data_IF_394014938116
#
_entry.id   IF_394014938116
#
_cell.length_a   1.000
_cell.length_b   1.000
_cell.length_c   1.000
_cell.angle_alpha   90.00
_cell.angle_beta   90.00
_cell.angle_gamma   90.00
#
_symmetry.space_group_name_H-M   'P 1'
#
loop_
_entity.id
_entity.type
_entity.pdbx_description
1 polymer ?
#
# COMPACT_ATOMS: atom_id res chain seq x y z
N UNK A 1 8.25 -72.49 -56.09
CA UNK A 1 7.76 -71.11 -56.29
C UNK A 1 9.08 -70.42 -56.11
N UNK A 2 10.23 -70.73 -56.96
CA UNK A 2 10.55 -69.48 -58.20
C UNK A 2 10.34 -68.44 -58.03
N UNK A 3 12.12 -68.11 -58.32
CA UNK A 3 12.01 -66.59 -58.13
C UNK A 3 11.54 -65.58 -58.97
N UNK A 4 11.19 -64.92 -58.46
CA UNK A 4 11.28 -63.20 -60.00
C UNK A 4 11.67 -62.18 -59.47
N UNK A 5 12.76 -62.08 -59.49
CA UNK A 5 13.29 -60.09 -59.58
C UNK A 5 12.65 -58.90 -60.72
N UNK A 6 12.40 -57.86 -60.14
CA UNK A 6 13.09 -57.09 -60.92
C UNK A 6 13.41 -55.39 -60.42
N UNK A 7 14.68 -55.92 -60.49
CA UNK A 7 15.40 -54.60 -60.66
C UNK A 7 14.71 -52.69 -60.37
N UNK A 8 15.32 -52.55 -59.71
CA UNK A 8 16.21 -51.29 -59.85
C UNK A 8 16.77 -50.51 -58.83
N UNK A 9 18.52 -50.46 -59.19
CA UNK A 9 19.45 -49.54 -58.57
C UNK A 9 19.23 -48.13 -58.40
N UNK A 10 19.39 -47.15 -57.80
CA UNK A 10 20.39 -46.25 -57.26
C UNK A 10 20.78 -45.27 -58.26
N UNK A 11 20.51 -44.32 -57.62
CA UNK A 11 21.42 -42.55 -57.82
C UNK A 11 20.89 -42.10 -56.65
N UNK A 12 21.82 -42.48 -55.55
CA UNK A 12 23.01 -41.68 -55.40
C UNK A 12 23.10 -40.16 -55.24
N UNK A 13 23.37 -39.80 -54.46
CA UNK A 13 23.76 -38.09 -53.56
C UNK A 13 23.32 -36.86 -54.05
N UNK A 14 23.00 -36.32 -53.57
CA UNK A 14 23.48 -34.85 -52.87
C UNK A 14 22.61 -33.83 -51.66
N UNK A 15 23.39 -34.19 -50.74
CA UNK A 15 22.43 -33.07 -49.69
C UNK A 15 22.55 -33.52 -48.45
N UNK A 16 23.56 -33.47 -47.22
CA UNK A 16 23.37 -33.07 -45.67
C UNK A 16 22.71 -33.70 -45.35
N UNK A 17 22.80 -34.55 -44.34
CA UNK A 17 23.79 -34.90 -43.29
C UNK A 17 23.63 -33.46 -42.25
N UNK A 18 22.27 -34.21 -41.12
CA UNK A 18 22.67 -33.54 -39.65
C UNK A 18 22.18 -32.06 -39.04
N UNK A 19 21.54 -32.12 -37.63
CA UNK A 19 20.82 -33.29 -37.35
C UNK A 19 19.74 -32.50 -36.11
N UNK A 20 19.04 -33.18 -35.44
CA UNK A 20 18.57 -32.83 -33.84
C UNK A 20 17.98 -31.46 -33.31
N UNK A 21 16.64 -31.89 -33.13
CA UNK A 21 15.86 -31.48 -31.79
C UNK A 21 15.88 -30.24 -30.96
N UNK A 22 14.61 -29.63 -31.54
CA UNK A 22 14.55 -28.34 -30.30
C UNK A 22 12.88 -28.35 -30.73
N UNK A 23 12.04 -29.34 -29.75
CA UNK A 23 10.82 -28.86 -29.28
C UNK A 23 10.70 -27.95 -28.44
N UNK A 24 10.52 -26.29 -28.71
CA UNK A 24 10.17 -26.02 -28.15
C UNK A 24 9.49 -25.03 -27.96
N UNK A 25 8.17 -24.76 -27.19
CA UNK A 25 7.24 -23.88 -27.27
C UNK A 25 7.50 -22.46 -27.50
N UNK A 26 6.82 -22.14 -28.94
CA UNK A 26 6.09 -20.42 -29.06
C UNK A 26 4.93 -20.59 -29.08
N UNK A 27 4.33 -20.67 -27.38
CA UNK A 27 3.43 -20.03 -26.87
C UNK A 27 3.67 -18.50 -27.27
N UNK A 28 2.52 -17.83 -27.31
CA UNK A 28 2.54 -16.58 -27.46
C UNK A 28 2.82 -15.83 -26.52
N UNK A 29 4.64 -15.39 -26.51
CA UNK A 29 4.84 -14.62 -25.60
C UNK A 29 4.22 -13.08 -25.63
N UNK A 30 2.89 -13.23 -24.87
CA UNK A 30 2.51 -11.43 -24.61
C UNK A 30 4.07 -10.77 -24.25
N UNK A 31 4.28 -9.68 -25.23
CA UNK A 31 5.02 -8.67 -24.84
C UNK A 31 4.57 -8.38 -23.11
N UNK A 32 5.66 -8.58 -22.67
CA UNK A 32 5.68 -7.74 -21.51
C UNK A 32 5.87 -5.87 -22.16
N UNK A 33 4.02 -6.01 -21.97
CA UNK A 33 4.19 -4.28 -21.91
C UNK A 33 4.80 -3.62 -20.48
N UNK A 34 6.27 -2.93 -21.13
CA UNK A 34 7.05 -2.26 -20.71
C UNK A 34 5.59 -1.16 -19.54
N UNK A 35 5.77 -1.65 -18.35
CA UNK A 35 4.44 -0.34 -17.90
C UNK A 35 5.00 1.26 -18.40
N UNK A 36 4.47 1.70 -18.43
CA UNK A 36 4.84 3.31 -18.68
C UNK A 36 5.38 3.86 -17.21
N UNK A 37 6.86 4.33 -17.85
CA UNK A 37 7.74 4.92 -16.76
C UNK A 37 6.91 6.17 -16.78
N UNK A 38 6.37 6.47 -15.42
CA UNK A 38 5.04 7.46 -15.30
C UNK A 38 5.98 8.50 -15.39
N UNK A 39 5.79 9.37 -16.24
CA UNK A 39 6.02 11.03 -16.59
C UNK A 39 5.85 11.70 -15.83
N UNK A 40 4.62 11.14 -15.18
CA UNK A 40 3.34 12.22 -14.67
C UNK A 40 3.86 12.57 -12.52
N UNK A 41 4.71 11.89 -12.03
CA UNK A 41 5.38 12.64 -10.95
C UNK A 41 4.56 12.71 -10.02
N UNK A 42 3.77 11.53 -9.41
CA UNK A 42 2.61 11.14 -8.69
C UNK A 42 3.11 11.79 -6.84
N UNK A 43 1.64 11.90 -6.19
CA UNK A 43 1.59 12.02 -5.29
C UNK A 43 1.93 10.75 -5.13
N UNK A 44 2.75 10.31 -3.84
CA UNK A 44 3.21 9.05 -3.62
C UNK A 44 3.02 9.11 -1.93
N UNK A 45 1.54 7.55 -1.87
CA UNK A 45 1.19 7.46 -0.39
C UNK A 45 2.26 6.40 0.40
N UNK A 46 2.71 6.25 1.23
CA UNK A 46 3.64 4.98 2.19
C UNK A 46 3.06 4.51 3.05
N UNK A 47 2.63 3.32 3.57
CA UNK A 47 2.61 3.15 4.41
C UNK A 47 3.34 1.58 5.16
N UNK A 48 4.04 1.58 5.80
CA UNK A 48 5.23 0.32 6.21
C UNK A 48 4.75 -0.17 8.06
N UNK A 49 5.30 -1.18 8.16
CA UNK A 49 5.36 -1.65 9.68
C UNK A 49 5.99 -2.11 9.89
N UNK A 50 6.40 -2.04 11.49
CA UNK A 50 7.54 -2.20 12.05
C UNK A 50 7.41 -2.90 13.33
N UNK A 51 8.43 -3.87 14.04
CA UNK A 51 8.18 -4.76 14.89
C UNK A 51 8.36 -3.76 16.52
N UNK A 52 8.84 -2.67 16.47
CA UNK A 52 8.97 -1.85 17.52
C UNK A 52 9.25 -0.45 17.44
N UNK A 53 9.54 0.66 17.99
CA UNK A 53 9.31 1.93 18.23
C UNK A 53 10.95 2.20 17.67
N UNK A 54 12.28 1.90 17.97
CA UNK A 54 13.19 2.65 17.32
C UNK A 54 13.37 1.90 15.75
N UNK A 55 12.76 1.15 15.09
CA UNK A 55 12.77 1.06 14.27
C UNK A 55 11.90 1.57 13.15
N UNK A 56 11.02 2.11 13.97
CA UNK A 56 9.69 2.84 13.32
C UNK A 56 10.39 4.66 12.81
N UNK A 57 10.84 5.02 14.02
CA UNK A 57 11.67 6.18 14.23
C UNK A 57 12.56 6.14 13.52
N UNK A 58 13.75 4.89 12.92
CA UNK A 58 14.79 5.45 12.38
C UNK A 58 13.99 5.81 10.81
N UNK A 59 12.62 4.85 10.93
CA UNK A 59 12.24 5.07 9.18
C UNK A 59 12.16 6.64 9.20
N UNK A 60 11.41 6.99 10.16
CA UNK A 60 10.56 8.16 10.72
C UNK A 60 11.41 9.26 9.91
N UNK A 61 13.26 9.27 10.76
CA UNK A 61 14.07 10.22 10.31
C UNK A 61 14.86 9.90 8.53
N UNK A 62 14.37 8.56 8.30
CA UNK A 62 14.68 8.73 7.00
C UNK A 62 13.95 9.07 6.31
N UNK A 63 12.44 8.66 6.06
CA UNK A 63 11.84 9.61 5.62
C UNK A 63 11.58 11.12 5.24
N UNK A 64 11.75 11.77 6.49
CA UNK A 64 11.80 13.38 6.67
C UNK A 64 13.25 13.72 5.97
N UNK A 65 14.71 13.02 5.92
CA UNK A 65 15.62 13.25 5.26
C UNK A 65 15.09 13.34 4.00
N UNK A 66 13.97 12.70 3.62
CA UNK A 66 13.61 12.72 2.35
C UNK A 66 12.60 13.80 1.82
N UNK A 67 12.47 14.64 2.68
CA UNK A 67 11.18 15.27 2.37
C UNK A 67 9.80 14.25 2.10
N UNK A 68 9.15 13.53 2.65
CA UNK A 68 8.58 12.92 3.06
C UNK A 68 7.73 14.04 3.85
N UNK A 69 5.93 13.79 3.91
CA UNK A 69 5.30 14.41 5.13
C UNK A 69 4.89 13.21 6.00
N UNK A 70 5.17 12.94 7.22
CA UNK A 70 4.75 12.08 8.21
C UNK A 70 3.96 12.21 8.79
N UNK A 71 3.21 11.02 8.65
CA UNK A 71 2.04 10.58 9.84
C UNK A 71 2.06 9.51 10.46
N UNK A 72 2.62 9.54 11.14
CA UNK A 72 3.25 8.41 12.20
C UNK A 72 2.38 8.65 13.42
N UNK A 73 2.06 8.12 14.96
CA UNK A 73 0.68 8.13 15.59
C UNK A 73 1.83 9.18 16.61
N UNK A 74 0.47 9.83 17.18
CA UNK A 74 -0.08 11.58 17.23
C UNK A 74 1.27 11.85 18.57
N UNK A 75 1.94 12.46 18.64
CA UNK A 75 2.44 13.54 19.15
C UNK A 75 1.96 14.81 19.19
N UNK A 76 2.36 15.76 20.53
CA UNK A 76 2.05 17.10 20.14
C UNK A 76 2.22 17.49 19.58
N UNK A 77 3.48 17.74 18.99
CA UNK A 77 3.75 18.32 17.37
C UNK A 77 3.02 17.41 16.59
N UNK A 78 2.49 16.35 16.40
CA UNK A 78 1.50 15.99 15.24
C UNK A 78 0.36 16.60 15.19
N UNK A 79 -0.10 17.20 16.42
CA UNK A 79 -0.98 18.12 16.07
C UNK A 79 -1.48 19.59 15.63
N UNK A 80 -0.51 19.75 14.38
CA UNK A 80 -0.66 20.68 13.65
C UNK A 80 -1.22 19.99 12.29
N UNK A 81 -2.71 20.56 11.98
CA UNK A 81 -2.93 20.09 10.55
C UNK A 81 -2.26 19.92 9.35
N UNK A 82 -0.71 20.46 9.33
CA UNK A 82 -0.27 20.55 8.14
C UNK A 82 0.66 19.19 8.20
N UNK A 83 0.74 18.77 9.43
CA UNK A 83 1.92 17.36 9.56
C UNK A 83 0.43 16.09 9.26
N UNK A 84 -0.81 16.07 9.20
CA UNK A 84 -1.44 14.61 9.76
C UNK A 84 -2.02 14.12 8.33
N UNK A 85 -1.60 15.25 6.87
CA UNK A 85 -2.01 14.43 5.90
C UNK A 85 -3.44 14.67 5.46
N UNK A 86 -3.69 14.99 4.34
CA UNK A 86 -5.16 14.83 4.07
C UNK A 86 -5.46 13.26 3.96
N UNK A 87 -4.67 12.32 3.39
CA UNK A 87 -5.17 10.93 3.06
C UNK A 87 -4.77 10.80 1.60
N UNK A 88 -4.93 12.11 0.40
CA UNK A 88 -5.26 11.70 -0.45
C UNK A 88 -3.85 11.85 -1.46
N UNK A 89 -3.74 10.82 -2.60
CA UNK A 89 -2.77 10.05 -2.80
C UNK A 89 -2.93 10.12 -4.44
N UNK A 90 -2.25 9.62 -5.20
CA UNK A 90 -2.29 9.34 -6.83
C UNK A 90 -1.19 7.47 -7.20
N UNK A 91 -0.19 7.59 -5.97
CA UNK A 91 0.50 5.58 -5.76
C UNK A 91 0.41 6.09 -4.71
N UNK A 92 0.23 4.41 -4.12
CA UNK A 92 0.48 3.75 -2.73
C UNK A 92 1.77 2.41 -2.99
N UNK A 93 2.72 2.86 -1.83
CA UNK A 93 2.99 1.86 -1.32
C UNK A 93 3.39 1.37 -0.11
N UNK A 94 2.71 -0.09 0.01
CA UNK A 94 2.14 -0.41 1.10
C UNK A 94 3.15 -1.73 1.39
N UNK A 95 3.87 -2.26 2.88
CA UNK A 95 4.70 -3.07 2.93
C UNK A 95 4.48 -3.68 4.08
N UNK A 96 3.63 -4.89 3.55
CA UNK A 96 3.37 -5.92 4.95
C UNK A 96 3.89 -6.95 5.26
N UNK A 97 5.26 -6.90 4.93
CA UNK A 97 6.14 -7.75 4.63
C UNK A 97 6.89 -7.91 6.64
N UNK A 98 6.65 -7.23 7.35
CA UNK A 98 6.85 -7.21 8.72
C UNK A 98 5.72 -8.16 9.46
N UNK A 99 4.41 -8.39 8.75
CA UNK A 99 3.48 -8.52 9.63
C UNK A 99 2.82 -9.85 9.25
N UNK A 100 2.09 -10.51 10.47
CA UNK A 100 1.55 -11.46 10.20
C UNK A 100 0.43 -11.61 9.82
N UNK A 101 -0.27 -12.33 8.84
CA UNK A 101 -1.53 -12.20 7.98
C UNK A 101 -2.50 -13.19 8.86
N UNK A 102 -3.16 -12.94 8.89
CA UNK A 102 -4.67 -13.70 9.05
C UNK A 102 -5.25 -14.28 7.45
N UNK A 103 -5.31 -13.59 6.12
CA UNK A 103 -5.21 -14.38 5.14
C UNK A 103 -4.25 -14.64 4.38
N UNK A 104 -3.29 -16.29 4.65
CA UNK A 104 -2.22 -16.33 3.99
C UNK A 104 -1.53 -15.61 2.72
N UNK A 105 -0.49 -15.36 2.70
CA UNK A 105 0.64 -14.72 1.33
C UNK A 105 -0.36 -13.28 0.98
N UNK A 106 -1.09 -12.69 2.15
CA UNK A 106 -1.42 -11.06 1.82
C UNK A 106 -0.26 -10.01 2.74
N UNK A 107 1.03 -11.23 3.76
CA UNK A 107 1.80 -9.92 4.12
C UNK A 107 3.53 -9.92 2.96
N UNK A 108 2.88 -9.23 1.71
CA UNK A 108 3.50 -8.90 0.81
C UNK A 108 3.68 -7.16 0.75
N UNK A 109 4.66 -7.21 -0.20
CA UNK A 109 4.81 -5.57 -0.33
C UNK A 109 3.59 -5.45 -1.58
N UNK A 110 2.67 -4.44 -1.48
CA UNK A 110 1.57 -4.29 -2.28
C UNK A 110 1.93 -2.58 -2.98
N UNK A 111 2.08 -2.37 -4.25
CA UNK A 111 2.20 -1.31 -5.10
C UNK A 111 0.81 -1.42 -5.40
N UNK A 112 0.36 -0.15 -5.64
CA UNK A 112 -0.76 0.18 -6.81
C UNK A 112 -0.87 2.13 -7.22
N UNK A 113 -1.38 1.95 -8.44
CA UNK A 113 -1.71 3.97 -8.64
C UNK A 113 -3.56 3.75 -8.66
N UNK A 114 -3.58 4.93 -9.18
CA UNK A 114 -4.69 5.42 -9.20
C UNK A 114 -5.34 5.12 -10.84
N UNK A 115 -6.92 5.16 -11.33
CA UNK A 115 -7.06 5.00 -12.60
C UNK A 115 -6.22 6.12 -13.49
N UNK A 116 -6.06 5.63 -14.77
CA UNK A 116 -5.60 6.40 -15.71
C UNK A 116 -6.37 6.53 -16.61
N UNK A 117 -6.64 8.17 -16.74
CA UNK A 117 -7.94 8.77 -17.94
C UNK A 117 -6.75 9.96 -19.04
N UNK A 118 -7.14 9.32 -20.25
CA UNK A 118 -6.56 9.99 -20.98
C UNK A 118 -7.33 11.70 -21.76
N UNK A 119 -7.39 12.64 -21.51
CA UNK A 119 -8.05 13.36 -21.62
C UNK A 119 -7.44 14.18 -22.82
N UNK A 120 -7.59 14.89 -24.20
CA UNK A 120 -7.14 15.40 -25.15
C UNK A 120 -5.64 15.02 -25.34
N UNK A 121 -5.14 14.01 -25.18
CA UNK A 121 -3.77 13.21 -25.40
C UNK A 121 -2.81 13.53 -24.30
N UNK A 122 -3.35 13.70 -22.97
CA UNK A 122 -2.48 14.19 -21.29
C UNK A 122 -3.23 12.71 -20.67
N UNK A 123 -2.52 11.76 -20.31
CA UNK A 123 -2.82 10.84 -19.65
C UNK A 123 -2.63 11.97 -18.08
N UNK A 124 -3.94 11.17 -16.98
CA UNK A 124 -3.74 11.62 -15.77
C UNK A 124 -3.72 10.53 -14.42
N UNK A 125 -3.41 10.30 -13.43
CA UNK A 125 -3.69 9.56 -12.93
C UNK A 125 -4.53 10.24 -11.80
N UNK A 126 -5.60 9.22 -11.48
CA UNK A 126 -6.88 10.09 -10.52
C UNK A 126 -6.41 9.59 -9.28
N UNK A 127 -6.79 10.84 -8.07
CA UNK A 127 -6.74 11.03 -6.87
C UNK A 127 -7.36 9.41 -6.59
N UNK A 128 -6.59 8.97 -5.46
CA UNK A 128 -7.23 7.80 -4.37
C UNK A 128 -7.16 8.81 -2.86
N UNK A 129 -7.76 7.74 -2.01
CA UNK A 129 -8.02 8.69 -1.09
C UNK A 129 -7.96 7.41 0.33
N UNK A 130 -7.30 7.61 1.16
CA UNK A 130 -6.93 6.91 2.51
C UNK A 130 -7.61 7.69 3.67
N UNK A 131 -8.27 6.58 4.76
CA UNK A 131 -8.41 6.64 6.13
C UNK A 131 -7.82 6.06 6.79
N UNK A 132 -7.02 6.53 7.37
CA UNK A 132 -6.22 5.91 8.68
C UNK A 132 -6.69 6.00 10.55
N UNK A 133 -7.11 5.68 11.58
CA UNK A 133 -7.75 5.57 12.32
C UNK A 133 -7.17 4.95 13.42
N UNK A 134 -6.84 4.81 14.71
CA UNK A 134 -6.65 4.12 15.93
C UNK A 134 -7.84 4.19 17.21
N UNK A 135 -8.10 3.17 17.53
CA UNK A 135 -8.65 2.94 18.41
C UNK A 135 -8.18 3.11 20.00
N UNK A 136 -7.85 4.14 20.94
CA UNK A 136 -7.55 4.44 21.75
C UNK A 136 -7.92 3.40 22.92
N UNK A 137 -6.53 2.78 23.77
CA UNK A 137 -6.83 2.28 24.55
C UNK A 137 -6.47 3.05 25.92
N UNK A 138 -7.93 3.32 26.47
CA UNK A 138 -8.27 4.35 27.39
C UNK A 138 -7.15 3.74 29.00
N UNK A 139 -7.26 3.12 29.11
CA UNK A 139 -6.17 1.95 30.48
C UNK A 139 -4.49 2.38 30.28
N UNK A 140 -4.15 3.17 29.17
CA UNK A 140 -2.55 2.58 29.23
C UNK A 140 -2.39 4.55 29.25
N UNK A 141 -0.83 5.16 29.57
CA UNK A 141 0.08 5.80 29.56
C UNK A 141 1.64 5.64 28.79
N UNK A 142 1.83 6.19 27.92
CA UNK A 142 1.86 7.00 27.14
C UNK A 142 -0.03 5.89 26.18
N UNK A 143 -0.87 6.66 25.87
CA UNK A 143 -2.15 5.64 25.32
C UNK A 143 -1.80 4.86 23.92
N UNK A 144 -1.85 3.64 24.30
CA UNK A 144 -2.09 2.63 22.83
C UNK A 144 -3.27 2.60 22.28
N UNK A 145 -2.76 1.83 21.05
CA UNK A 145 -3.79 1.80 20.24
C UNK A 145 -4.40 0.39 20.32
N UNK A 146 -5.57 0.24 20.20
CA UNK A 146 -6.43 -1.43 20.61
C UNK A 146 -6.25 -2.07 18.67
N UNK A 147 -6.65 -1.55 17.99
CA UNK A 147 -6.64 -1.67 16.94
C UNK A 147 -6.40 -0.26 15.70
N UNK A 148 -6.00 -0.84 14.83
CA UNK A 148 -5.81 0.25 13.73
C UNK A 148 -6.53 -0.35 12.25
N UNK A 149 -7.56 1.03 12.03
CA UNK A 149 -8.31 0.36 10.42
C UNK A 149 -7.58 1.81 9.59
N UNK A 150 -7.32 0.93 8.40
CA UNK A 150 -6.94 1.10 7.22
C UNK A 150 -8.16 1.33 6.23
N UNK A 151 -8.50 2.13 5.72
CA UNK A 151 -9.09 1.80 4.28
C UNK A 151 -9.00 3.17 2.81
N UNK A 152 -9.24 2.26 1.93
CA UNK A 152 -8.82 3.05 0.64
C UNK A 152 -10.04 3.15 -0.05
N UNK A 153 -10.47 3.91 -1.14
CA UNK A 153 -11.24 4.88 -1.80
C UNK A 153 -10.79 5.25 -2.90
N UNK A 154 -11.76 5.38 -3.99
CA UNK A 154 -12.01 6.02 -4.96
C UNK A 154 -12.20 7.01 -5.09
N UNK A 155 -13.23 7.22 -4.25
CA UNK A 155 -13.88 8.54 -4.19
C UNK A 155 -14.01 8.91 -3.20
N UNK A 156 -13.83 10.71 -3.10
CA UNK A 156 -13.57 11.06 -1.97
C UNK A 156 -14.73 11.43 -0.48
N UNK A 157 -16.25 11.16 -1.05
CA UNK A 157 -16.94 11.37 -0.17
C UNK A 157 -17.35 10.09 0.52
N UNK A 158 -16.92 8.84 0.37
CA UNK A 158 -17.03 7.58 0.82
C UNK A 158 -15.76 6.98 1.56
N UNK A 159 -14.89 7.85 1.32
CA UNK A 159 -13.16 8.27 2.47
C UNK A 159 -13.97 9.13 3.65
N UNK A 160 -14.78 9.99 3.31
CA UNK A 160 -14.81 11.16 4.40
C UNK A 160 -16.09 10.72 5.34
N UNK A 161 -17.27 9.87 4.84
CA UNK A 161 -18.42 8.72 5.77
C UNK A 161 -17.76 7.64 6.35
N UNK A 162 -16.53 6.96 5.82
CA UNK A 162 -16.04 6.25 6.21
C UNK A 162 -15.31 6.60 7.64
N UNK A 163 -14.37 8.06 7.49
CA UNK A 163 -13.88 8.61 8.41
C UNK A 163 -14.99 9.28 9.75
N UNK A 164 -16.10 9.56 9.18
CA UNK A 164 -17.35 10.17 10.20
C UNK A 164 -17.21 8.62 11.21
N UNK A 165 -17.69 7.50 10.67
CA UNK A 165 -18.30 5.92 11.08
C UNK A 165 -17.27 5.99 11.99
N UNK A 166 -15.77 5.64 11.19
CA UNK A 166 -15.01 5.68 12.51
C UNK A 166 -14.52 6.42 13.86
N UNK A 167 -14.81 7.75 13.56
CA UNK A 167 -15.26 8.90 14.93
C UNK A 167 -16.11 8.65 15.72
N UNK A 168 -17.23 8.19 15.10
CA UNK A 168 -18.78 8.13 15.89
C UNK A 168 -18.57 6.70 16.38
N UNK A 169 -17.70 5.83 16.20
CA UNK A 169 -17.30 4.60 17.21
C UNK A 169 -16.28 4.86 17.90
N UNK A 170 -15.64 6.15 18.27
CA UNK A 170 -14.62 6.31 19.17
C UNK A 170 -13.13 6.39 18.54
N UNK A 171 -12.84 5.99 17.13
CA UNK A 171 -11.34 6.04 16.35
C UNK A 171 -10.75 7.65 16.52
N UNK A 172 -9.81 7.59 16.94
CA UNK A 172 -8.90 8.62 16.21
C UNK A 172 -8.27 8.48 15.21
N UNK A 173 -9.19 9.66 14.20
CA UNK A 173 -9.43 9.46 13.01
C UNK A 173 -7.93 10.43 12.52
N UNK A 174 -7.13 10.00 11.89
CA UNK A 174 -5.48 10.81 12.01
C UNK A 174 -5.28 11.53 10.27
N UNK A 175 -5.29 10.17 9.22
CA UNK A 175 -5.41 10.15 8.42
C UNK A 175 -6.51 10.20 7.47
N UNK A 176 -7.62 11.75 6.91
CA UNK A 176 -8.55 11.75 6.16
C UNK A 176 -8.87 13.34 5.33
N UNK A 177 -9.59 12.87 4.75
CA UNK A 177 -9.82 14.32 3.66
C UNK A 177 -10.96 15.29 4.39
N UNK A 178 -11.43 14.18 5.41
CA UNK A 178 -12.90 15.01 6.72
C UNK A 178 -11.83 16.19 7.68
N UNK A 179 -11.63 17.35 7.55
CA UNK A 179 -10.90 18.27 8.04
C UNK A 179 -11.52 18.37 9.45
N UNK A 180 -12.92 18.43 9.64
CA UNK A 180 -13.28 18.04 10.76
C UNK A 180 -13.30 17.36 11.79
N UNK A 181 -13.38 15.89 11.20
CA UNK A 181 -12.99 14.61 11.86
C UNK A 181 -11.75 14.55 12.41
N UNK A 182 -10.86 14.91 11.76
CA UNK A 182 -9.49 15.41 11.65
C UNK A 182 -9.35 15.89 13.29
N UNK A 183 -9.91 17.39 13.05
CA UNK A 183 -9.83 18.25 14.11
C UNK A 183 -10.69 17.23 15.63
N UNK A 184 -11.17 16.52 15.49
CA UNK A 184 -11.82 15.93 16.64
C UNK A 184 -10.96 15.10 16.95
N UNK A 185 -10.41 14.13 16.04
CA UNK A 185 -9.19 13.19 17.05
C UNK A 185 -7.98 14.13 17.48
N UNK A 186 -7.74 15.30 16.96
CA UNK A 186 -6.57 16.05 17.56
C UNK A 186 -7.30 17.12 19.13
N UNK A 187 -8.32 16.92 18.96
CA UNK A 187 -9.19 17.56 20.22
C UNK A 187 -9.43 16.19 21.19
N UNK A 188 -9.45 15.38 21.17
CA UNK A 188 -9.80 14.12 21.90
C UNK A 188 -8.69 13.78 22.44
N UNK A 189 -7.13 14.14 21.68
CA UNK A 189 -5.98 13.46 22.23
C UNK A 189 -5.25 14.34 23.12
N UNK A 190 -5.94 15.98 23.13
CA UNK A 190 -5.55 16.69 24.31
C UNK A 190 -6.30 16.51 25.38
N UNK A 191 -7.81 15.71 24.95
CA UNK A 191 -8.17 15.57 26.30
C UNK A 191 -8.11 14.29 27.17
N UNK A 192 -7.37 13.55 26.49
CA UNK A 192 -6.20 12.06 26.88
C UNK A 192 -5.45 12.62 28.45
N UNK A 193 -6.08 12.20 29.47
CA UNK A 193 -5.40 12.67 30.88
C UNK A 193 -4.29 11.27 31.22
N UNK A 194 -3.02 12.22 30.19
CA UNK A 194 -1.78 11.51 30.16
C UNK A 194 -0.74 12.56 29.94
N UNK A 195 0.22 12.11 30.50
CA UNK A 195 1.35 13.14 30.38
C UNK A 195 2.53 12.63 29.08
N UNK A 196 2.38 13.51 28.31
CA UNK A 196 3.51 13.26 27.18
C UNK A 196 5.20 12.73 28.05
N UNK A 197 5.25 11.88 27.59
CA UNK A 197 6.59 11.19 27.74
C UNK A 197 7.46 12.19 27.47
N UNK A 198 8.76 11.93 27.29
CA UNK A 198 10.06 12.79 27.29
C UNK A 198 10.23 13.04 25.81
N UNK A 199 9.66 12.43 24.60
CA UNK A 199 9.51 12.13 23.67
C UNK A 199 8.02 13.04 23.15
N UNK A 200 7.78 13.58 23.97
CA UNK A 200 6.22 14.21 23.63
C UNK A 200 4.83 13.82 22.85
N UNK A 201 5.05 12.06 23.18
CA UNK A 201 4.38 11.32 22.54
C UNK A 201 3.19 11.12 23.47
N UNK A 202 2.08 11.36 23.15
CA UNK A 202 0.50 11.18 23.90
C UNK A 202 -0.15 9.83 23.64
N UNK A 203 -0.19 9.53 22.12
CA UNK A 203 -0.27 8.58 21.62
C UNK A 203 0.48 7.30 21.17
N UNK A 204 0.95 6.56 21.64
CA UNK A 204 1.64 5.23 21.49
C UNK A 204 0.97 4.67 20.15
N UNK A 205 1.07 4.32 19.08
CA UNK A 205 0.53 3.84 18.12
C UNK A 205 0.95 2.26 17.33
N UNK A 206 1.94 2.25 19.05
CA UNK A 206 1.68 0.24 19.10
C UNK A 206 0.18 -0.23 18.91
N UNK A 207 0.20 -1.23 18.09
CA UNK A 207 -1.10 -1.63 18.02
C UNK A 207 -1.02 -3.02 17.74
N UNK A 208 -2.21 -3.99 18.00
CA UNK A 208 -1.96 -5.11 18.09
C UNK A 208 -2.67 -5.82 17.09
N UNK A 209 -3.36 -5.14 16.29
CA UNK A 209 -3.93 -5.49 15.26
C UNK A 209 -4.50 -4.52 14.22
N UNK A 210 -4.17 -4.84 12.92
CA UNK A 210 -4.26 -3.84 11.86
C UNK A 210 -5.25 -4.09 10.64
N UNK A 211 -6.46 -3.51 10.42
CA UNK A 211 -7.76 -4.22 9.56
C UNK A 211 -7.23 -3.11 8.35
N UNK A 212 -6.70 -3.51 7.12
CA UNK A 212 -6.64 -2.85 5.88
C UNK A 212 -7.68 -3.27 4.81
N UNK A 213 -8.92 -2.57 4.60
CA UNK A 213 -9.55 -2.23 3.78
C UNK A 213 -9.47 -1.92 2.25
N UNK A 214 -9.72 -2.94 1.46
CA UNK A 214 -8.88 -2.61 -0.04
C UNK A 214 -10.39 -2.94 -0.93
N UNK A 215 -11.64 -3.09 -0.54
CA UNK A 215 -12.74 -3.67 -1.13
C UNK A 215 -13.36 -2.48 -2.14
N UNK A 216 -13.23 -1.23 -2.14
CA UNK A 216 -13.30 -0.39 -3.20
C UNK A 216 -12.07 0.00 -4.40
N UNK A 217 -11.32 -0.24 -3.45
CA UNK A 217 -9.92 -0.45 -4.81
C UNK A 217 -9.29 -1.63 -5.50
N UNK A 218 -10.02 -2.80 -4.58
CA UNK A 218 -9.51 -4.29 -5.06
C UNK A 218 -9.28 -4.67 -6.38
N UNK A 219 -9.55 -3.83 -7.66
CA UNK A 219 -9.36 -3.95 -8.97
C UNK A 219 -7.65 -3.37 -9.45
N UNK A 220 -7.33 -2.50 -8.50
CA UNK A 220 -6.13 -2.29 -8.51
C UNK A 220 -4.96 -2.65 -7.68
N UNK A 221 -5.50 -3.82 -6.73
CA UNK A 221 -4.19 -4.49 -6.12
C UNK A 221 -3.74 -5.51 -7.54
N UNK A 222 -2.67 -5.95 -7.26
CA UNK A 222 -1.58 -7.42 -8.06
C UNK A 222 -3.07 -8.13 -8.10
N UNK A 223 -3.17 -8.95 -9.10
CA UNK A 223 -4.12 -9.98 -9.58
C UNK A 223 -4.48 -11.42 -8.22
N UNK A 224 -3.39 -11.63 -7.61
CA UNK A 224 -3.60 -12.88 -6.67
C UNK A 224 -4.10 -12.20 -5.29
N UNK A 225 -4.24 -11.26 -4.95
CA UNK A 225 -4.75 -10.09 -4.18
C UNK A 225 -6.28 -9.62 -4.66
N UNK A 226 -6.77 -9.60 -5.69
CA UNK A 226 -8.13 -8.93 -6.11
C UNK A 226 -9.18 -9.83 -5.22
N UNK A 227 -9.22 -11.14 -6.16
CA UNK A 227 -10.49 -12.36 -4.92
C UNK A 227 -10.32 -12.05 -3.46
N UNK A 228 -9.40 -12.02 -2.88
CA UNK A 228 -9.40 -12.12 -1.07
C UNK A 228 -9.81 -10.60 -0.80
N UNK A 229 -9.25 -9.66 -1.33
CA UNK A 229 -9.37 -8.41 -0.93
C UNK A 229 -11.40 -7.95 -1.32
N UNK A 230 -11.49 -8.24 -2.52
CA UNK A 230 -13.45 -8.13 -2.74
C UNK A 230 -13.63 -8.69 -1.65
N UNK A 231 -13.47 -9.87 -0.93
CA UNK A 231 -14.21 -10.41 -0.24
C UNK A 231 -14.49 -10.27 1.48
N UNK A 232 -12.80 -9.48 1.36
CA UNK A 232 -12.65 -9.23 2.89
C UNK A 232 -11.76 -8.06 2.99
N UNK A 233 -11.77 -7.29 4.37
CA UNK A 233 -10.58 -6.82 4.94
C UNK A 233 -9.57 -7.60 5.11
N UNK A 234 -8.34 -6.64 4.62
CA UNK A 234 -7.38 -7.98 5.43
C UNK A 234 -6.56 -7.61 6.53
N UNK A 235 -6.72 -8.63 7.17
CA UNK A 235 -5.84 -8.40 8.63
C UNK A 235 -4.77 -9.16 9.18
N UNK A 236 -3.97 -8.20 9.89
CA UNK A 236 -2.29 -8.28 10.12
C UNK A 236 -2.68 -7.95 11.97
N UNK A 237 -1.81 -9.07 12.55
CA UNK A 237 -1.13 -9.03 13.49
C UNK A 237 0.28 -9.47 14.21
N UNK A 238 0.55 -8.54 14.65
CA UNK A 238 2.40 -8.81 15.40
C UNK A 238 2.89 -10.13 15.04
N UNK A 239 4.11 -10.32 14.63
CA UNK A 239 5.14 -11.11 14.84
C UNK A 239 5.79 -11.43 16.13
N UNK A 240 5.88 -10.41 16.63
CA UNK A 240 6.26 -9.86 18.28
C UNK A 240 5.06 -9.18 19.32
N UNK A 241 5.37 -8.59 19.69
CA UNK A 241 4.66 -8.01 21.02
C UNK A 241 3.17 -7.07 20.20
N UNK A 242 3.93 -6.03 18.82
CA UNK A 242 2.92 -4.94 18.43
C UNK A 242 3.41 -4.79 16.98
N UNK A 243 3.05 -4.43 16.63
CA UNK A 243 3.08 -3.34 15.25
C UNK A 243 3.08 -1.89 15.85
N UNK A 244 3.89 -1.27 14.87
CA UNK A 244 4.09 0.23 14.80
C UNK A 244 3.93 0.48 13.24
N UNK A 245 2.65 1.60 13.05
CA UNK A 245 2.50 1.92 11.96
C UNK A 245 3.24 3.26 11.14
N UNK A 246 3.93 3.16 10.40
CA UNK A 246 4.07 4.64 9.63
C UNK A 246 3.21 4.95 8.25
N UNK A 247 2.96 6.02 8.12
CA UNK A 247 2.20 7.00 6.90
C UNK A 247 3.07 7.68 6.28
N UNK A 248 3.75 7.87 5.28
CA UNK A 248 3.92 9.35 4.71
C UNK A 248 3.46 9.10 3.42
N UNK A 249 3.74 11.05 3.24
CA UNK A 249 3.13 10.95 1.65
C UNK A 249 4.38 11.98 0.70
N UNK A 250 4.67 11.70 -0.28
CA UNK A 250 5.49 12.78 -0.92
C UNK A 250 4.55 13.27 -1.66
N UNK A 251 4.71 14.34 -1.66
CA UNK A 251 3.86 15.59 -2.45
C UNK A 251 4.68 15.48 -3.67
N UNK A 252 4.20 15.66 -4.73
CA UNK A 252 4.48 16.42 -6.32
C UNK A 252 4.28 17.59 -6.22
N UNK A 253 5.04 18.28 -5.93
CA UNK A 253 5.11 19.90 -6.53
C UNK A 253 5.75 20.35 -8.36
N UNK A 254 4.91 20.68 -9.35
CA UNK A 254 5.59 20.36 -10.69
C UNK A 254 6.41 21.50 -10.21
N UNK A 255 6.28 22.71 -9.75
CA UNK A 255 6.69 24.49 -10.05
C UNK A 255 8.07 24.08 -8.76
N UNK A 256 8.12 22.80 -8.40
CA UNK A 256 9.59 22.29 -7.87
C UNK A 256 9.79 20.63 -7.65
N UNK A 257 10.66 20.43 -8.98
CA UNK A 257 10.79 19.13 -9.14
C UNK A 257 11.47 18.35 -8.36
N UNK A 258 12.76 19.21 -7.76
CA UNK A 258 13.38 18.68 -6.58
C UNK A 258 13.08 18.59 -5.15
N UNK A 259 12.10 19.13 -4.82
CA UNK A 259 11.51 18.67 -3.66
C UNK A 259 11.48 17.23 -3.25
#
# INVERSE_FOLDING_TARGET
>A
MVLSLSKKKFTFLSGMIFPVLVILFLTFGNSAFAQPVFTDKLDLGLTSFYPDATSQQTKVNTLEKLNYNISVPLSVKDLDPKKLGDGSFQSADLDFSTTQPTVPDTNTRISFTGPITTTNGVAQTSKLYAVVAGKPKLSTCPVEVQETQIAFFNQKDDANAKAQSLSDEGYLVYVTTNAAVQKEAQTKIKELNCKPNAQGIIVNGKTQRVTVDFTDIFNLLPQNLQNPAKNSPFVYSPKGDSIYLVNARKEYDPSNPTK
#
